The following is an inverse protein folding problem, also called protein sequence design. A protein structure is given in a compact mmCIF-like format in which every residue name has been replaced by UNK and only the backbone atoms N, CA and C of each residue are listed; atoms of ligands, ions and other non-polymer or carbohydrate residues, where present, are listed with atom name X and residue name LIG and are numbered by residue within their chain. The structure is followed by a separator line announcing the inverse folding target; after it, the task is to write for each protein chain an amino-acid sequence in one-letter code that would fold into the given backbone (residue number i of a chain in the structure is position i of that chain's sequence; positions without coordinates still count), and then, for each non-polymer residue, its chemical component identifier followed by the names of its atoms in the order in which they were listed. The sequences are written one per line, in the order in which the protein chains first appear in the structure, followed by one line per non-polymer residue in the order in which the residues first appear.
data_IF_564535428440
#
_entry.id   IF_564535428440
#
_cell.length_a   1.000
_cell.length_b   1.000
_cell.length_c   1.000
_cell.angle_alpha   90.00
_cell.angle_beta   90.00
_cell.angle_gamma   90.00
#
_symmetry.space_group_name_H-M   'P 1'
#
loop_
_entity.id
_entity.type
_entity.pdbx_description
1 polymer ?
#
# COMPACT_ATOMS: atom_id res chain seq x y z
N UNK A 1 19.66 -13.34 -6.25
CA UNK A 1 19.74 -14.11 -4.74
C UNK A 1 19.55 -12.85 -3.81
N UNK A 2 18.53 -12.98 -2.73
CA UNK A 2 18.81 -12.08 -1.28
C UNK A 2 20.56 -12.22 -0.92
N UNK A 3 21.25 -11.43 -0.47
CA UNK A 3 22.18 -11.19 0.10
C UNK A 3 21.98 -12.27 2.03
N UNK A 4 21.03 -11.74 2.38
CA UNK A 4 21.01 -12.09 3.77
C UNK A 4 19.02 -12.00 4.19
N UNK A 5 18.75 -13.04 4.78
CA UNK A 5 17.55 -13.03 5.29
C UNK A 5 16.52 -13.26 6.16
N UNK A 6 16.28 -12.21 6.88
CA UNK A 6 15.67 -12.16 8.14
C UNK A 6 13.49 -12.14 8.33
N UNK A 7 13.30 -13.13 10.03
CA UNK A 7 12.13 -12.31 10.17
C UNK A 7 11.98 -11.64 11.14
N UNK A 8 11.59 -10.10 10.79
CA UNK A 8 11.64 -9.20 11.45
C UNK A 8 9.97 -8.42 12.13
N UNK A 9 9.83 -8.37 13.05
CA UNK A 9 8.84 -7.68 14.13
C UNK A 9 9.02 -6.56 14.58
N UNK A 10 8.32 -5.35 14.60
CA UNK A 10 8.44 -4.29 14.77
C UNK A 10 8.35 -4.19 16.30
N UNK A 11 9.30 -3.15 17.56
CA UNK A 11 9.00 -3.48 18.84
C UNK A 11 7.32 -3.13 19.45
N UNK A 12 7.30 -1.41 18.94
CA UNK A 12 6.15 -1.32 19.26
C UNK A 12 4.82 -1.64 18.57
N UNK A 13 4.03 -2.13 19.68
CA UNK A 13 2.75 -3.08 19.68
C UNK A 13 1.51 -1.96 18.65
N UNK A 14 1.75 -0.43 18.44
CA UNK A 14 0.64 0.47 18.13
C UNK A 14 1.29 0.58 16.58
N UNK A 15 2.35 0.60 15.99
CA UNK A 15 3.28 0.04 14.66
C UNK A 15 2.47 -1.12 14.34
N UNK A 16 2.97 -2.33 15.12
CA UNK A 16 2.16 -3.34 14.55
C UNK A 16 0.64 -3.60 14.12
N UNK A 17 -0.28 -2.73 15.15
CA UNK A 17 -1.71 -2.51 15.21
C UNK A 17 -1.91 -1.94 13.42
N UNK A 18 -1.30 -1.17 13.23
CA UNK A 18 -1.34 -0.24 12.02
C UNK A 18 -1.04 -0.65 10.61
N UNK A 19 0.02 -1.78 11.07
CA UNK A 19 0.77 -2.26 9.66
C UNK A 19 -0.13 -3.57 9.26
N UNK A 20 0.06 -3.64 7.91
CA UNK A 20 -0.71 -4.92 7.63
C UNK A 20 0.15 -6.44 8.32
N UNK A 21 1.56 -6.41 8.68
CA UNK A 21 2.16 -7.64 8.67
C UNK A 21 3.48 -6.90 10.22
N UNK A 22 4.00 -7.57 10.15
CA UNK A 22 5.31 -7.05 11.21
C UNK A 22 6.04 -5.54 11.55
N UNK A 23 5.83 -4.74 10.28
CA UNK A 23 5.74 -2.97 10.47
C UNK A 23 6.85 -2.52 10.25
N UNK A 24 7.75 -3.25 9.25
CA UNK A 24 9.16 -3.23 8.76
C UNK A 24 8.94 -1.95 7.77
N UNK A 25 7.65 -1.56 7.01
CA UNK A 25 7.34 0.03 6.51
C UNK A 25 7.72 0.89 7.37
N UNK A 26 7.30 1.04 8.55
CA UNK A 26 7.33 2.03 9.48
C UNK A 26 8.54 2.11 9.81
N UNK A 27 9.28 1.33 10.07
CA UNK A 27 10.75 1.34 10.81
C UNK A 27 11.25 2.21 9.97
N UNK A 28 11.54 1.25 8.57
CA UNK A 28 12.16 2.01 7.45
C UNK A 28 11.86 3.34 7.02
N UNK A 29 10.63 3.69 6.55
CA UNK A 29 10.56 4.86 6.44
C UNK A 29 10.50 6.15 7.81
N UNK A 30 10.35 5.91 8.90
CA UNK A 30 10.75 6.60 10.32
C UNK A 30 12.25 7.14 10.43
N UNK A 31 13.48 6.19 9.45
CA UNK A 31 14.48 6.62 9.38
C UNK A 31 15.06 7.87 8.60
N UNK A 32 14.10 7.32 7.32
CA UNK A 32 14.28 8.50 5.99
C UNK A 32 13.97 9.70 6.02
N UNK A 33 12.50 9.55 6.76
CA UNK A 33 11.75 10.76 7.61
C UNK A 33 12.03 11.66 8.51
N UNK A 34 13.33 11.20 9.95
CA UNK A 34 14.38 11.43 10.61
C UNK A 34 15.30 12.50 9.89
N UNK A 35 15.47 11.72 8.71
CA UNK A 35 16.38 12.30 7.72
C UNK A 35 15.72 13.25 6.89
N UNK A 36 14.99 14.14 6.70
CA UNK A 36 14.04 14.75 5.86
C UNK A 36 13.67 14.37 4.48
N UNK A 37 14.03 13.25 4.48
CA UNK A 37 13.90 12.77 3.15
C UNK A 37 12.35 12.42 2.84
N UNK A 38 12.03 11.83 1.75
CA UNK A 38 11.05 11.59 1.04
C UNK A 38 10.55 10.28 1.02
N UNK A 39 9.11 9.90 1.52
CA UNK A 39 8.88 8.50 1.20
C UNK A 39 7.52 8.73 0.00
N UNK A 40 7.38 7.43 -0.72
CA UNK A 40 6.42 7.43 -1.70
C UNK A 40 5.86 5.96 -1.46
N UNK A 41 4.58 5.79 -1.15
CA UNK A 41 3.32 4.61 -1.13
C UNK A 41 2.15 4.65 -1.47
N UNK A 42 1.67 4.08 -1.72
CA UNK A 42 0.01 3.83 -2.00
C UNK A 42 -0.44 4.10 -0.62
N UNK A 43 -1.67 5.24 -1.04
CA UNK A 43 -3.14 5.42 -0.14
C UNK A 43 -4.28 5.06 -1.28
N UNK A 44 -5.47 5.50 -0.58
CA UNK A 44 -6.67 5.52 -0.97
C UNK A 44 -6.85 7.45 -1.40
N UNK A 45 -8.32 7.90 -2.32
CA UNK A 45 -8.54 8.76 -2.37
C UNK A 45 -9.41 8.73 -1.56
N UNK A 46 -10.80 9.70 -1.53
CA UNK A 46 -12.18 9.91 -1.03
C UNK A 46 -12.64 8.61 -2.29
N UNK A 47 -12.73 7.89 -3.25
CA UNK A 47 -13.35 7.40 -3.96
C UNK A 47 -12.95 5.98 -3.20
N UNK A 48 -12.06 5.91 -2.72
CA UNK A 48 -11.19 4.53 -2.80
C UNK A 48 -10.48 4.05 -3.64
N UNK A 49 -9.77 4.62 -4.93
CA UNK A 49 -9.26 4.39 -5.78
C UNK A 49 -7.81 4.52 -5.03
N UNK A 50 -6.82 3.32 -5.47
CA UNK A 50 -5.62 3.38 -5.34
C UNK A 50 -4.71 4.13 -6.09
N UNK A 51 -3.75 4.93 -5.15
CA UNK A 51 -3.02 5.48 -5.64
C UNK A 51 -1.73 5.74 -5.07
N UNK A 52 -0.27 6.32 -6.12
CA UNK A 52 0.70 6.17 -5.42
C UNK A 52 1.13 8.06 -4.79
N UNK A 53 1.51 7.94 -3.82
CA UNK A 53 1.39 9.77 -3.37
C UNK A 53 2.85 9.97 -2.69
N UNK A 54 3.25 11.03 -2.56
CA UNK A 54 4.49 11.65 -1.67
C UNK A 54 4.34 12.03 -1.11
N UNK A 55 5.32 12.06 0.19
CA UNK A 55 5.07 12.57 1.96
C UNK A 55 6.07 12.76 2.36
N UNK A 56 6.61 13.96 3.17
CA UNK A 56 7.61 14.25 3.95
C UNK A 56 7.13 14.38 5.24
N UNK A 57 6.17 13.85 5.85
CA UNK A 57 6.15 13.91 7.28
C UNK A 57 5.17 12.29 7.34
N UNK A 58 5.32 11.90 8.33
CA UNK A 58 4.67 10.68 9.52
C UNK A 58 3.26 10.54 9.39
N UNK A 59 2.51 11.78 9.45
CA UNK A 59 0.92 11.79 8.95
C UNK A 59 0.54 11.43 7.70
N UNK A 60 1.69 11.90 6.17
CA UNK A 60 1.41 11.45 5.37
C UNK A 60 1.68 10.12 4.71
N UNK A 61 2.99 9.81 5.38
CA UNK A 61 3.40 7.88 5.64
C UNK A 61 2.54 7.44 6.41
N UNK A 62 1.70 7.21 7.22
CA UNK A 62 0.86 6.74 7.85
C UNK A 62 0.07 6.11 6.83
N UNK A 63 -0.38 7.34 5.89
CA UNK A 63 -2.01 7.25 4.71
C UNK A 63 -1.14 5.60 3.98
N UNK A 64 -0.03 5.81 3.54
CA UNK A 64 0.32 4.42 3.06
C UNK A 64 0.67 3.30 3.69
N UNK A 65 0.49 2.84 5.05
CA UNK A 65 0.44 1.73 5.95
C UNK A 65 -0.88 1.17 5.62
N UNK A 66 -0.95 -0.52 5.57
CA UNK A 66 -2.07 -1.36 4.98
C UNK A 66 -1.91 -1.75 3.70
N UNK A 67 -2.24 -3.20 3.48
CA UNK A 67 -2.24 -3.43 1.72
C UNK A 67 -3.26 -3.19 1.17
N UNK A 68 -3.22 -1.95 -0.13
CA UNK A 68 -4.25 -2.44 -1.54
C UNK A 68 -4.41 -3.47 -2.38
N UNK A 69 -4.78 -4.12 -2.24
CA UNK A 69 -4.77 -5.50 -3.11
C UNK A 69 -5.40 -4.77 -4.69
N UNK A 70 -5.04 -3.93 -4.73
CA UNK A 70 -5.74 -3.23 -6.27
C UNK A 70 -4.63 -2.65 -7.05
N UNK A 71 -4.46 -2.79 -8.49
CA UNK A 71 -3.67 -1.64 -8.84
C UNK A 71 -3.79 -0.46 -8.49
N UNK A 72 -2.82 0.60 -8.08
CA UNK A 72 -2.26 1.70 -7.95
C UNK A 72 -2.23 2.31 -9.18
N UNK A 73 -2.96 3.68 -9.36
CA UNK A 73 -2.20 4.90 -10.20
C UNK A 73 -1.32 5.28 -9.35
N UNK A 74 -0.20 4.92 -10.87
CA UNK A 74 1.38 5.67 -10.33
C UNK A 74 1.10 7.64 -10.84
N UNK A 75 0.34 7.89 -11.26
CA UNK A 75 0.20 9.35 -11.60
C UNK A 75 1.55 9.89 -12.04
N UNK A 76 2.07 11.01 -11.44
CA UNK A 76 3.33 11.77 -12.34
C UNK A 76 4.51 11.11 -10.81
N UNK A 77 4.45 10.30 -10.43
CA UNK A 77 5.16 9.90 -9.34
C UNK A 77 7.09 9.45 -9.57
N UNK A 78 6.84 8.77 -10.87
CA UNK A 78 8.07 8.74 -11.42
C UNK A 78 8.70 9.71 -11.68
N UNK A 79 8.28 10.84 -12.45
CA UNK A 79 8.61 12.02 -12.55
C UNK A 79 9.06 13.06 -11.23
N UNK A 80 8.36 13.06 -10.20
CA UNK A 80 8.67 13.20 -8.87
C UNK A 80 9.90 12.49 -7.95
N UNK A 81 9.87 11.43 -8.16
CA UNK A 81 11.21 10.61 -7.74
C UNK A 81 12.28 11.12 -8.04
N UNK A 82 12.63 11.03 -9.29
CA UNK A 82 13.19 11.61 -10.35
C UNK A 82 13.52 13.66 -9.96
N UNK A 83 12.97 14.30 -9.90
CA UNK A 83 13.39 15.43 -9.76
C UNK A 83 13.78 15.51 -8.24
N UNK A 84 13.01 14.73 -6.77
CA UNK A 84 13.47 14.74 -5.35
C UNK A 84 15.10 13.87 -5.58
N UNK A 85 15.46 13.13 -6.27
CA UNK A 85 16.68 12.78 -6.86
C UNK A 85 18.10 13.34 -7.20
N UNK A 86 17.40 14.37 -8.19
CA UNK A 86 17.96 15.77 -8.78
C UNK A 86 18.95 16.25 -7.90
N UNK A 87 17.52 17.03 -6.88
CA UNK A 87 17.43 17.69 -5.56
C UNK A 87 18.41 17.51 -4.66
N UNK A 88 18.78 16.21 -4.92
CA UNK A 88 19.88 15.89 -3.46
C UNK A 88 19.07 15.25 -2.63
N UNK A 89 18.17 14.90 -2.53
CA UNK A 89 17.13 14.10 -1.68
C UNK A 89 17.26 12.80 -1.27
N UNK A 90 17.15 12.45 0.13
CA UNK A 90 16.62 10.60 0.33
C UNK A 90 15.47 10.72 -0.47
N UNK A 91 15.34 8.83 -1.00
CA UNK A 91 14.04 8.92 -1.45
C UNK A 91 13.77 7.36 -0.89
N UNK A 92 12.70 7.19 -0.54
CA UNK A 92 12.37 5.82 -0.45
C UNK A 92 10.74 5.60 -0.99
N UNK A 93 11.11 4.47 -1.87
CA UNK A 93 9.65 4.08 -2.71
C UNK A 93 9.00 3.05 -2.89
N UNK A 94 8.07 2.57 -2.00
CA UNK A 94 7.35 1.29 -2.13
C UNK A 94 6.56 1.10 -2.89
N UNK A 95 6.40 0.12 -3.22
CA UNK A 95 5.48 -0.72 -4.37
C UNK A 95 5.75 -2.24 -4.58
N UNK A 96 4.50 -2.74 -5.81
CA UNK A 96 5.36 -3.84 -6.47
C UNK A 96 6.61 -4.47 -7.03
N UNK A 97 7.05 -5.34 -7.91
CA UNK A 97 8.60 -5.78 -8.02
C UNK A 97 8.43 -4.56 -9.67
N UNK A 98 7.17 -5.35 -10.55
CA UNK A 98 7.26 -4.08 -11.64
C UNK A 98 7.26 -2.83 -11.23
N UNK A 99 6.37 -2.14 -10.28
CA UNK A 99 6.35 -0.78 -10.07
C UNK A 99 7.83 -0.65 -9.94
N UNK A 100 8.63 -1.13 -9.40
CA UNK A 100 10.27 -0.80 -9.08
C UNK A 100 11.04 -1.22 -9.96
N UNK A 101 10.99 -2.13 -10.82
CA UNK A 101 11.78 -2.31 -11.76
C UNK A 101 11.70 -0.82 -12.76
N UNK A 102 10.11 -0.66 -13.02
CA UNK A 102 9.86 0.69 -14.17
C UNK A 102 10.61 2.18 -13.13
N UNK A 103 10.61 1.95 -12.19
CA UNK A 103 10.42 3.56 -11.71
C UNK A 103 12.30 3.06 -11.40
N UNK A 104 13.33 1.98 -11.41
CA UNK A 104 14.80 1.76 -11.69
C UNK A 104 15.43 2.60 -12.74
N UNK A 105 14.43 2.03 -14.62
CA UNK A 105 14.07 2.43 -15.51
C UNK A 105 14.36 3.41 -15.89
N UNK A 106 12.85 3.93 -15.64
CA UNK A 106 13.34 5.75 -15.78
C UNK A 106 13.83 6.24 -15.09
N UNK A 107 14.33 6.36 -14.38
CA UNK A 107 15.52 6.86 -13.04
C UNK A 107 17.05 6.63 -13.28
N UNK A 108 17.28 6.08 -14.92
CA UNK A 108 18.43 5.11 -14.94
C UNK A 108 19.72 6.62 -15.42
N UNK A 109 18.95 7.57 -15.88
CA UNK A 109 19.58 8.76 -16.29
C UNK A 109 20.28 9.70 -15.33
N UNK A 110 19.96 9.57 -13.82
CA UNK A 110 20.57 10.06 -13.25
C UNK A 110 20.88 9.60 -11.88
N UNK A 111 21.66 10.49 -11.00
CA UNK A 111 22.01 9.32 -9.64
C UNK A 111 21.20 9.03 -8.91
N UNK A 112 21.00 7.77 -8.29
CA UNK A 112 20.27 6.75 -7.98
C UNK A 112 20.92 6.56 -6.76
N UNK A 113 22.11 6.99 -6.02
CA UNK A 113 22.61 6.78 -4.72
C UNK A 113 21.78 6.84 -2.89
N UNK A 114 20.88 7.54 -3.72
CA UNK A 114 19.90 8.31 -2.41
C UNK A 114 18.36 7.37 -2.57
N UNK A 115 18.38 6.49 -3.69
CA UNK A 115 17.18 6.12 -4.00
C UNK A 115 16.85 4.89 -3.07
N UNK A 116 15.91 4.64 -2.37
CA UNK A 116 15.63 3.16 -1.42
C UNK A 116 14.69 2.65 -2.18
N UNK A 117 14.57 1.30 -2.15
CA UNK A 117 13.00 1.11 -3.01
C UNK A 117 12.53 -0.35 -1.56
N UNK A 118 11.82 -0.54 -1.35
CA UNK A 118 10.71 -1.45 -0.63
C UNK A 118 10.04 -2.08 -1.64
N UNK A 119 10.42 -3.36 -2.22
CA UNK A 119 9.43 -4.53 -2.88
C UNK A 119 8.65 -5.03 -2.01
N UNK A 120 7.32 -5.09 -2.65
CA UNK A 120 6.67 -6.24 -1.92
C UNK A 120 6.34 -7.41 -2.66
N UNK A 121 6.11 -8.38 -2.18
CA UNK A 121 5.43 -9.63 -2.36
C UNK A 121 4.01 -9.74 -2.73
N UNK A 122 3.99 -9.73 -4.30
CA UNK A 122 3.00 -9.52 -5.17
C UNK A 122 2.43 -10.73 -5.62
N UNK A 123 1.16 -11.40 -5.54
CA UNK A 123 0.16 -12.62 -6.45
C UNK A 123 -0.60 -12.08 -7.82
N UNK A 124 -0.43 -10.86 -7.67
CA UNK A 124 -1.19 -10.12 -8.57
C UNK A 124 -2.05 -8.84 -8.17
N UNK A 125 -2.48 -7.69 -9.13
CA UNK A 125 -3.35 -6.47 -8.62
C UNK A 125 -4.56 -6.24 -9.43
N UNK A 126 -5.24 -6.91 -8.83
CA UNK A 126 -7.11 -6.83 -9.39
C UNK A 126 -7.02 -5.30 -10.02
N UNK A 127 -7.97 -5.36 -10.88
CA UNK A 127 -8.23 -4.35 -11.97
C UNK A 127 -9.15 -3.29 -11.07
N UNK A 128 -8.56 -1.57 -10.80
CA UNK A 128 -10.04 -0.86 -9.94
C UNK A 128 -11.10 -0.91 -10.57
N UNK A 129 -11.40 -1.02 -11.86
CA UNK A 129 -12.72 -0.91 -12.51
C UNK A 129 -13.25 -2.35 -11.73
N UNK A 130 -12.98 -3.54 -11.22
CA UNK A 130 -13.71 -4.67 -10.32
C UNK A 130 -13.61 -4.54 -9.37
N UNK A 131 -12.86 -3.26 -8.72
CA UNK A 131 -13.43 -2.70 -7.14
C UNK A 131 -14.22 -1.94 -7.21
N UNK A 132 -13.80 -1.12 -8.07
CA UNK A 132 -15.15 0.00 -8.10
C UNK A 132 -16.41 -1.13 -8.22
N UNK A 133 -16.85 -1.50 -9.14
CA UNK A 133 -18.23 -2.63 -9.11
C UNK A 133 -18.10 -3.06 -7.65
N UNK A 134 -17.22 -3.78 -7.36
CA UNK A 134 -17.42 -4.14 -5.74
C UNK A 134 -17.85 -3.60 -4.59
N UNK A 135 -17.31 -2.43 -4.78
CA UNK A 135 -17.83 -1.11 -4.09
C UNK A 135 -19.55 -1.03 -3.96
N UNK A 136 -19.91 -0.52 -5.27
CA UNK A 136 -21.21 -0.16 -5.92
C UNK A 136 -22.09 -1.11 -5.24
N UNK A 137 -21.77 -2.59 -5.81
CA UNK A 137 -22.31 -3.96 -5.15
C UNK A 137 -22.45 -3.79 -3.74
N UNK A 138 -21.57 -3.37 -2.45
CA UNK A 138 -21.60 -3.38 -1.69
C UNK A 138 -22.46 -2.33 -0.59
N UNK A 139 -22.55 -0.70 -1.18
CA UNK A 139 -23.43 -0.10 -1.66
C UNK A 139 -25.18 -0.36 -1.62
N UNK A 140 -25.12 -0.75 -3.12
CA UNK A 140 -26.21 -1.44 -3.39
C UNK A 140 -26.69 -2.19 -2.14
N UNK A 141 -26.04 -3.36 -1.74
CA UNK A 141 -26.75 -4.80 -0.88
C UNK A 141 -27.15 -4.09 0.66
N UNK A 142 -26.19 -3.26 0.81
CA UNK A 142 -26.12 -2.89 2.48
C UNK A 142 -26.70 -1.52 2.72
N UNK A 143 -27.21 -0.81 2.02
CA UNK A 143 -28.07 0.59 1.89
C UNK A 143 -27.18 1.68 2.20
N UNK A 144 -26.00 2.31 1.22
CA UNK A 144 -25.92 3.61 1.89
C UNK A 144 -24.25 3.75 1.18
N UNK A 145 -22.90 4.38 1.57
CA UNK A 145 -21.90 4.44 1.25
C UNK A 145 -21.01 4.54 1.79
N UNK A 146 -19.81 3.54 0.81
CA UNK A 146 -18.76 3.23 1.80
C UNK A 146 -18.24 4.34 2.55
N UNK A 147 -17.82 4.21 3.88
CA UNK A 147 -16.90 5.11 4.18
C UNK A 147 -15.90 4.36 5.05
N UNK A 148 -15.22 3.08 4.89
CA UNK A 148 -14.24 2.91 5.29
C UNK A 148 -14.09 1.34 4.45
N UNK A 149 -12.70 0.96 3.95
CA UNK A 149 -12.46 -0.46 3.94
C UNK A 149 -11.10 -0.92 3.93
N UNK A 150 -11.18 -1.92 4.17
CA UNK A 150 -9.95 -2.75 4.92
C UNK A 150 -10.06 -4.40 4.31
N UNK A 151 -9.18 -4.13 3.24
CA UNK A 151 -8.89 -5.70 2.31
C UNK A 151 -8.44 -6.84 3.11
N UNK A 152 -8.43 -6.40 4.11
CA UNK A 152 -7.90 -7.66 5.61
C UNK A 152 -8.03 -7.20 6.93
N UNK A 153 -9.25 -7.58 7.37
CA UNK A 153 -9.51 -6.68 8.79
C UNK A 153 -8.48 -7.85 10.07
N UNK A 154 -7.45 -7.56 10.41
CA UNK A 154 -6.65 -8.19 11.04
C UNK A 154 -6.85 -8.08 12.48
N UNK A 155 -7.71 -6.69 12.91
CA UNK A 155 -8.08 -6.78 14.41
C UNK A 155 -9.19 -8.07 14.96
N UNK A 156 -10.11 -8.13 13.56
CA UNK A 156 -11.12 -8.93 14.57
C UNK A 156 -10.91 -10.48 13.78
N UNK A 157 -10.13 -10.30 12.83
CA UNK A 157 -9.78 -11.84 12.30
C UNK A 157 -8.38 -12.92 12.36
N UNK A 158 -7.70 -11.84 12.67
CA UNK A 158 -6.18 -11.98 12.94
C UNK A 158 -5.44 -11.94 11.44
N UNK A 159 -4.52 -12.37 11.41
CA UNK A 159 -2.95 -12.58 10.11
C UNK A 159 -3.73 -13.22 8.97
N UNK A 160 -4.36 -14.59 9.52
CA UNK A 160 -4.61 -15.40 8.41
C UNK A 160 -6.17 -15.31 7.87
N UNK A 161 -7.02 -14.80 8.05
CA UNK A 161 -7.86 -14.29 7.81
C UNK A 161 -7.88 -13.36 6.19
N UNK A 162 -8.28 -13.72 4.75
CA UNK A 162 -8.44 -12.84 3.78
C UNK A 162 -9.94 -12.82 3.43
N UNK A 163 -9.99 -11.52 4.61
CA UNK A 163 -11.83 -10.87 4.45
C UNK A 163 -11.80 -10.12 4.55
N UNK A 164 -12.22 -9.18 3.31
CA UNK A 164 -12.28 -7.83 3.55
C UNK A 164 -13.49 -7.24 4.49
N UNK A 165 -13.32 -6.23 4.87
CA UNK A 165 -14.51 -5.03 5.35
C UNK A 165 -14.71 -4.43 4.85
N UNK A 166 -16.10 -3.48 4.89
CA UNK A 166 -16.48 -2.10 4.37
C UNK A 166 -17.20 -1.78 5.55
N UNK A 167 -17.34 -0.70 5.48
CA UNK A 167 -18.16 -0.01 6.70
C UNK A 167 -19.05 1.19 6.02
N UNK A 168 -20.23 0.78 6.28
CA UNK A 168 -21.17 1.85 5.73
C UNK A 168 -22.34 1.73 6.62
N UNK A 169 -22.83 3.05 6.76
CA UNK A 169 -23.83 3.83 7.64
C UNK A 169 -23.13 3.49 9.43
N UNK A 170 -21.67 3.93 9.33
CA UNK A 170 -20.90 3.33 10.76
C UNK A 170 -21.07 1.91 11.06
N UNK A 171 -21.68 1.10 10.56
CA UNK A 171 -21.73 -0.63 10.66
C UNK A 171 -20.53 -1.36 9.75
N UNK A 172 -20.05 -1.94 9.74
CA UNK A 172 -18.94 -2.86 9.91
C UNK A 172 -20.14 -4.35 9.10
N UNK A 173 -19.35 -4.56 7.77
CA UNK A 173 -19.74 -5.75 7.25
C UNK A 173 -18.47 -6.68 6.42
N UNK A 174 -18.17 -7.96 6.48
CA UNK A 174 -17.91 -9.17 6.40
C UNK A 174 -17.89 -9.23 5.32
N UNK A 175 -16.84 -9.59 3.53
CA UNK A 175 -17.54 -10.15 2.94
C UNK A 175 -16.01 -10.98 2.45
N UNK A 176 -16.71 -12.38 1.47
CA UNK A 176 -15.02 -12.89 0.64
C UNK A 176 -15.15 -12.99 -0.86
N UNK A 177 -15.86 -12.11 -1.28
CA UNK A 177 -16.27 -12.03 -3.08
C UNK A 177 -14.83 -11.30 -3.44
N UNK A 178 -14.82 -10.61 -3.30
CA UNK A 178 -13.95 -9.52 -3.63
C UNK A 178 -12.62 -10.87 -3.87
N UNK A 179 -12.27 -11.17 -2.51
CA UNK A 179 -10.65 -11.79 -2.37
C UNK A 179 -10.76 -13.61 -3.09
N UNK A 180 -11.83 -13.89 -3.29
CA UNK A 180 -12.40 -15.15 -3.73
C UNK A 180 -12.35 -15.21 -5.36
N UNK A 181 -12.93 -13.88 -5.72
CA UNK A 181 -12.47 -13.83 -7.10
C UNK A 181 -10.88 -13.76 -7.40
N UNK A 182 -9.85 -13.94 -6.88
CA UNK A 182 -8.66 -13.26 -7.10
C UNK A 182 -7.77 -14.51 -6.81
N UNK A 183 -8.27 -14.85 -5.49
CA UNK A 183 -7.61 -15.93 -4.41
C UNK A 183 -8.55 -17.29 -4.80
N UNK A 184 -9.05 -17.66 -4.80
CA UNK A 184 -9.90 -19.24 -4.93
C UNK A 184 -9.26 -19.79 -6.15
N UNK A 185 -8.31 -20.49 -6.23
CA UNK A 185 -7.50 -22.09 -6.95
C UNK A 185 -8.80 -22.76 -7.34
N UNK A 186 -9.95 -22.74 -7.01
CA UNK A 186 -11.02 -23.72 -7.21
C UNK A 186 -11.67 -23.68 -8.61
N UNK A 187 -11.03 -23.05 -9.96
CA UNK A 187 -11.67 -23.71 -10.72
C UNK A 187 -10.96 -24.66 -11.42
#
# INVERSE_FOLDING_TARGET
MPIESFIIKHKNIFVRENSRSGGIFTALTDIILDEKGIVYGCQFDSDYVAYHGRSETIEGRDRFRGSKYIQSDLKDTFRQVKKDLVDGRTVLFSGTSCQIAGLKAYCASVNTDNLYCIDIICHGVPSPMVWKDYLIYCEKKYGGKVTEVEFINKKRFGWKAHKESVWINGKEYDNVIFTHLFRDHNI
#
